data_IF_534292142053
#
_entry.id   IF_534292142053
#
_cell.length_a   1.000
_cell.length_b   1.000
_cell.length_c   1.000
_cell.angle_alpha   90.00
_cell.angle_beta   90.00
_cell.angle_gamma   90.00
#
_symmetry.space_group_name_H-M   'P 1'
#
loop_
_entity.id
_entity.type
_entity.pdbx_description
1 polymer ?
#
# COMPACT_ATOMS: atom_id res chain seq x y z
N UNK A 1 -29.86 -36.98 -39.90
CA UNK A 1 -31.44 -35.93 -39.36
C UNK A 1 -31.08 -36.00 -38.07
N UNK A 2 -30.88 -35.08 -37.00
CA UNK A 2 -30.74 -34.47 -35.75
C UNK A 2 -31.48 -33.80 -35.19
N UNK A 3 -32.58 -33.27 -35.13
CA UNK A 3 -33.00 -31.95 -35.13
C UNK A 3 -33.00 -31.80 -33.47
N UNK A 4 -32.94 -30.34 -33.36
CA UNK A 4 -32.56 -29.44 -32.28
C UNK A 4 -33.67 -30.03 -30.95
N UNK A 5 -32.92 -29.58 -30.30
CA UNK A 5 -33.23 -29.14 -28.79
C UNK A 5 -33.04 -28.01 -28.02
N UNK A 6 -34.35 -27.26 -27.86
CA UNK A 6 -33.85 -26.21 -27.60
C UNK A 6 -33.20 -25.52 -26.18
N UNK A 7 -32.94 -24.14 -26.19
CA UNK A 7 -31.83 -23.57 -24.88
C UNK A 7 -32.24 -23.78 -23.75
N UNK A 8 -31.45 -24.09 -22.52
CA UNK A 8 -31.67 -23.70 -21.38
C UNK A 8 -31.61 -22.56 -20.81
N UNK A 9 -32.24 -21.74 -20.32
CA UNK A 9 -32.62 -20.03 -19.60
C UNK A 9 -31.08 -20.00 -19.08
N UNK A 10 -30.66 -18.64 -19.30
CA UNK A 10 -29.64 -18.39 -18.71
C UNK A 10 -29.97 -18.39 -17.46
N UNK A 11 -29.36 -18.24 -16.26
CA UNK A 11 -29.64 -18.44 -14.65
C UNK A 11 -28.85 -16.83 -14.99
N UNK A 12 -29.70 -15.82 -14.46
CA UNK A 12 -30.11 -14.54 -14.23
C UNK A 12 -28.47 -14.08 -13.04
N UNK A 13 -27.64 -13.41 -13.49
CA UNK A 13 -26.23 -13.13 -12.76
C UNK A 13 -27.05 -12.44 -11.18
N UNK A 14 -26.35 -12.79 -9.70
CA UNK A 14 -26.55 -12.32 -9.13
C UNK A 14 -26.71 -10.62 -8.88
N UNK A 15 -27.54 -10.17 -8.23
CA UNK A 15 -27.49 -8.88 -8.22
C UNK A 15 -25.83 -8.18 -7.12
N UNK A 16 -25.15 -7.60 -7.39
CA UNK A 16 -23.79 -7.35 -7.03
C UNK A 16 -24.45 -6.30 -6.09
N UNK A 17 -24.34 -7.15 -4.97
CA UNK A 17 -24.78 -6.87 -3.59
C UNK A 17 -23.82 -4.79 -3.60
N UNK A 18 -25.31 -4.50 -3.28
CA UNK A 18 -25.33 -3.08 -2.77
C UNK A 18 -24.91 -2.94 -1.54
N UNK A 19 -23.86 -1.63 -1.65
CA UNK A 19 -23.05 -1.29 -0.30
C UNK A 19 -24.20 -0.66 0.87
N UNK A 20 -24.22 -1.27 2.00
CA UNK A 20 -25.33 -1.06 3.14
C UNK A 20 -25.75 0.73 3.28
N UNK A 21 -26.70 0.87 3.30
CA UNK A 21 -27.49 2.55 3.90
C UNK A 21 -26.54 2.38 5.25
N UNK A 22 -26.17 3.83 5.43
CA UNK A 22 -25.09 4.16 6.98
C UNK A 22 -23.81 3.71 6.37
N UNK A 23 -23.11 3.97 5.21
CA UNK A 23 -21.39 4.06 4.66
C UNK A 23 -21.35 5.59 5.86
N UNK A 24 -20.42 5.90 6.26
CA UNK A 24 -18.97 7.29 6.57
C UNK A 24 -18.59 7.61 4.96
N UNK A 25 -19.07 9.04 5.26
CA UNK A 25 -18.53 9.64 3.79
C UNK A 25 -16.65 9.39 3.53
N UNK A 26 -16.33 9.85 2.13
CA UNK A 26 -14.53 9.12 2.43
C UNK A 26 -14.01 9.30 3.07
N UNK A 27 -14.02 10.57 4.05
CA UNK A 27 -13.15 11.23 4.80
C UNK A 27 -12.99 10.05 5.66
N UNK A 28 -14.06 9.49 6.36
CA UNK A 28 -14.49 8.34 7.46
C UNK A 28 -13.17 6.86 6.81
N UNK A 29 -13.32 6.85 5.80
CA UNK A 29 -12.61 6.24 5.20
C UNK A 29 -10.57 6.38 5.49
N UNK A 30 -10.14 7.58 5.21
CA UNK A 30 -9.01 8.16 4.98
C UNK A 30 -8.70 8.52 6.81
N UNK A 31 -9.54 8.64 7.24
CA UNK A 31 -9.13 8.82 9.02
C UNK A 31 -8.82 7.65 9.31
N UNK A 32 -9.76 6.24 8.99
CA UNK A 32 -8.71 5.29 9.78
C UNK A 32 -7.26 5.09 9.25
N UNK A 33 -6.80 5.27 7.79
CA UNK A 33 -5.63 5.19 7.75
C UNK A 33 -4.77 5.83 7.48
N UNK A 34 -5.07 6.95 7.54
CA UNK A 34 -3.82 8.23 8.10
C UNK A 34 -3.27 8.33 9.03
N UNK A 35 -3.54 7.32 10.38
CA UNK A 35 -2.67 7.22 11.35
C UNK A 35 -1.82 6.04 11.09
N UNK A 36 -1.74 5.19 9.54
CA UNK A 36 -0.96 4.26 9.71
C UNK A 36 0.69 4.63 9.02
N UNK A 37 0.49 5.54 8.23
CA UNK A 37 1.52 6.04 7.36
C UNK A 37 2.31 7.20 7.94
N UNK A 38 3.47 6.94 9.08
CA UNK A 38 4.19 7.74 9.40
C UNK A 38 5.03 8.43 8.59
N UNK A 39 5.37 7.94 6.80
CA UNK A 39 6.15 9.10 6.14
C UNK A 39 5.38 9.22 5.25
N UNK A 40 3.71 9.33 5.59
CA UNK A 40 2.56 10.10 4.81
C UNK A 40 1.89 11.12 5.39
N UNK A 41 2.77 11.66 6.74
CA UNK A 41 2.60 12.90 7.38
C UNK A 41 3.62 13.88 7.80
N UNK A 42 3.35 15.02 6.84
CA UNK A 42 4.42 15.93 7.36
C UNK A 42 5.31 16.18 8.78
N UNK A 43 4.14 16.09 9.67
CA UNK A 43 4.35 16.23 10.88
C UNK A 43 5.17 15.09 12.20
N UNK A 44 4.88 13.62 11.56
CA UNK A 44 5.07 12.33 12.10
C UNK A 44 6.59 11.90 11.69
N UNK A 45 7.10 11.05 12.57
CA UNK A 45 8.47 10.73 12.71
C UNK A 45 8.32 9.42 13.36
N UNK A 46 9.34 8.93 13.01
CA UNK A 46 9.66 7.34 13.78
C UNK A 46 9.52 7.22 14.96
N UNK A 47 8.14 6.47 16.08
CA UNK A 47 8.82 6.75 17.63
C UNK A 47 10.23 6.35 17.93
N UNK A 48 10.38 7.07 18.90
CA UNK A 48 11.92 6.63 18.93
C UNK A 48 12.52 6.59 20.50
N UNK A 49 11.33 6.00 21.45
CA UNK A 49 11.08 5.62 22.58
C UNK A 49 10.13 4.42 22.74
N UNK A 50 10.39 3.84 23.66
CA UNK A 50 9.15 2.48 23.89
C UNK A 50 7.78 3.50 23.82
N UNK A 51 7.44 4.30 25.07
CA UNK A 51 6.75 4.88 25.47
C UNK A 51 5.99 5.16 23.81
N UNK A 52 6.31 5.85 23.28
CA UNK A 52 6.05 6.92 21.84
C UNK A 52 5.69 4.81 20.83
N UNK A 53 6.29 4.25 20.86
CA UNK A 53 6.09 3.27 20.40
C UNK A 53 4.83 1.92 20.68
N UNK A 54 4.64 2.11 21.98
CA UNK A 54 3.40 1.49 22.91
C UNK A 54 2.50 2.22 22.06
N UNK A 55 2.46 3.58 22.18
CA UNK A 55 1.14 4.45 21.94
C UNK A 55 1.28 4.33 21.03
N UNK A 56 2.15 4.20 19.80
CA UNK A 56 1.61 4.01 18.07
C UNK A 56 1.26 2.59 18.20
N UNK A 57 1.60 1.55 18.66
CA UNK A 57 1.26 -0.07 18.48
C UNK A 57 -0.28 0.13 19.19
N UNK A 58 -0.76 1.12 20.26
CA UNK A 58 -1.79 1.09 20.69
C UNK A 58 -3.00 1.48 19.56
N UNK A 59 -2.99 2.82 19.08
CA UNK A 59 -3.39 3.43 17.55
C UNK A 59 -3.71 2.83 16.80
N UNK A 60 -2.41 1.50 15.89
CA UNK A 60 -2.52 0.51 15.29
C UNK A 60 -3.37 -0.40 15.53
N UNK A 61 -3.91 -1.12 16.65
CA UNK A 61 -4.78 -1.86 17.11
C UNK A 61 -6.44 -1.55 16.67
N UNK A 62 -6.40 0.09 16.95
CA UNK A 62 -7.72 0.30 16.82
C UNK A 62 -7.84 0.66 15.24
N UNK A 63 -6.85 1.20 14.69
CA UNK A 63 -6.76 1.37 13.11
C UNK A 63 -7.48 0.36 12.85
N UNK A 64 -6.88 -1.21 12.37
CA UNK A 64 -6.80 -2.20 12.29
C UNK A 64 -8.41 -2.24 12.37
N UNK A 65 -8.66 -2.29 13.79
CA UNK A 65 -10.95 -2.50 13.98
C UNK A 65 -11.47 -1.73 12.89
N UNK A 66 -10.99 -0.05 12.70
CA UNK A 66 -11.32 0.81 11.90
C UNK A 66 -11.85 0.34 10.88
N UNK A 67 -10.73 -0.15 10.02
CA UNK A 67 -10.28 -0.70 8.52
C UNK A 67 -11.29 -2.09 8.29
N UNK A 68 -11.14 -3.09 9.30
CA UNK A 68 -12.11 -4.36 9.26
C UNK A 68 -13.75 -4.18 9.03
N UNK A 69 -13.55 -3.08 10.10
CA UNK A 69 -15.98 -2.54 10.36
C UNK A 69 -15.90 -1.55 9.53
N UNK A 70 -15.39 -0.83 8.82
CA UNK A 70 -15.67 -0.34 7.21
C UNK A 70 -16.01 -0.99 6.27
N UNK A 71 -14.83 -1.97 5.88
CA UNK A 71 -14.58 -3.08 4.61
C UNK A 71 -15.55 -4.02 5.07
N UNK A 72 -15.78 -4.47 5.86
CA UNK A 72 -17.42 -4.93 6.06
C UNK A 72 -18.30 -4.82 5.76
N UNK A 73 -19.07 -3.52 6.43
CA UNK A 73 -19.99 -2.50 6.29
C UNK A 73 -20.39 -1.88 4.83
N UNK A 74 -19.45 -1.35 4.11
CA UNK A 74 -19.39 -0.11 3.26
C UNK A 74 -18.78 -0.57 1.90
N UNK A 75 -17.89 -1.41 1.72
CA UNK A 75 -17.60 -2.56 0.94
C UNK A 75 -18.35 -3.64 -0.38
N UNK A 76 -17.96 -3.30 -1.33
CA UNK A 76 -18.69 -4.53 -2.28
C UNK A 76 -17.37 -5.76 -1.97
N UNK A 77 -17.99 -7.14 -2.55
CA UNK A 77 -16.79 -7.86 -2.02
C UNK A 77 -15.05 -7.86 -2.74
N UNK A 78 -15.55 -7.16 -4.33
CA UNK A 78 -14.09 -6.77 -4.53
C UNK A 78 -13.68 -5.63 -4.34
N UNK A 79 -14.19 -4.91 -3.91
CA UNK A 79 -13.89 -3.06 -2.87
C UNK A 79 -13.04 -3.61 -1.49
N UNK A 80 -13.31 -4.46 -1.13
CA UNK A 80 -13.35 -5.66 0.38
C UNK A 80 -11.97 -6.11 0.01
N UNK A 81 -11.66 -6.67 -0.77
CA UNK A 81 -10.32 -7.89 -1.25
C UNK A 81 -9.00 -6.80 -1.76
N UNK A 82 -9.73 -6.12 -2.71
CA UNK A 82 -8.74 -4.94 -3.30
C UNK A 82 -7.86 -4.08 -2.14
N UNK A 83 -8.81 -3.39 -0.89
CA UNK A 83 -8.36 -2.77 0.49
C UNK A 83 -7.81 -3.48 1.14
N UNK A 84 -8.16 -4.71 1.24
CA UNK A 84 -7.39 -6.05 2.09
C UNK A 84 -5.62 -5.92 2.24
N UNK A 85 -6.14 -6.16 0.50
CA UNK A 85 -4.54 -6.36 -0.10
C UNK A 85 -3.84 -4.58 0.06
N UNK A 86 -4.17 -3.70 -0.18
CA UNK A 86 -3.54 -2.59 -0.17
C UNK A 86 -2.86 -2.25 1.32
N UNK A 87 -3.81 -2.77 2.08
CA UNK A 87 -3.21 -2.52 4.03
C UNK A 87 -3.05 -3.81 4.44
N UNK A 88 -2.72 -4.92 3.41
CA UNK A 88 -2.32 -6.31 4.12
C UNK A 88 -0.69 -6.00 4.92
N UNK A 89 0.14 -5.50 4.02
CA UNK A 89 1.58 -4.86 3.56
C UNK A 89 1.48 -4.32 5.08
N UNK A 90 0.78 -2.73 5.68
CA UNK A 90 0.79 -2.35 6.76
C UNK A 90 0.52 -3.06 7.96
N UNK A 91 -0.32 -4.18 7.99
CA UNK A 91 -0.77 -4.81 9.06
C UNK A 91 0.25 -5.61 9.79
N UNK A 92 1.23 -6.44 8.41
CA UNK A 92 2.00 -7.14 8.43
C UNK A 92 3.40 -6.57 9.01
N UNK A 93 3.59 -5.08 8.40
CA UNK A 93 4.63 -4.45 8.94
C UNK A 93 4.20 -4.15 10.85
N UNK A 94 3.13 -3.56 10.92
CA UNK A 94 2.57 -3.05 12.55
C UNK A 94 2.78 -4.65 13.27
N UNK A 95 2.24 -5.76 12.48
CA UNK A 95 2.76 -7.06 13.64
C UNK A 95 4.07 -6.63 13.91
N UNK A 96 5.37 -7.35 13.08
CA UNK A 96 6.40 -6.96 13.24
C UNK A 96 7.23 -6.36 14.00
N UNK A 97 6.67 -5.14 13.78
CA UNK A 97 7.52 -3.87 15.00
C UNK A 97 6.80 -4.09 16.35
N UNK A 98 5.67 -4.24 16.76
CA UNK A 98 4.83 -4.23 17.55
C UNK A 98 4.41 -5.56 18.65
N UNK A 99 4.63 -6.89 18.04
CA UNK A 99 4.51 -8.07 18.88
C UNK A 99 5.25 -8.43 19.63
N UNK A 100 6.23 -8.12 19.97
CA UNK A 100 7.41 -8.34 21.33
C UNK A 100 7.98 -7.06 21.89
N UNK A 101 8.80 -7.24 23.45
CA UNK A 101 9.71 -6.01 23.75
C UNK A 101 10.64 -5.98 23.13
N UNK A 102 11.07 -7.25 22.07
CA UNK A 102 12.25 -7.14 21.98
C UNK A 102 12.10 -6.81 20.20
N UNK A 103 11.10 -6.84 19.84
CA UNK A 103 11.50 -6.20 17.96
C UNK A 103 10.77 -4.77 18.65
N UNK A 104 10.21 -4.29 19.75
CA UNK A 104 10.29 -3.30 19.96
C UNK A 104 11.38 -2.16 20.18
N UNK A 105 12.49 -2.64 20.93
CA UNK A 105 13.74 -2.29 21.09
C UNK A 105 14.40 -2.24 19.93
N UNK A 106 14.30 -3.08 19.15
CA UNK A 106 14.87 -3.24 17.80
C UNK A 106 14.70 -2.02 16.88
N UNK A 107 13.24 -1.82 16.63
CA UNK A 107 12.87 -1.12 16.44
C UNK A 107 13.43 0.88 16.86
N UNK A 108 12.92 1.00 17.97
CA UNK A 108 13.69 2.31 18.95
C UNK A 108 15.18 2.56 18.23
N UNK A 109 16.42 1.49 18.49
CA UNK A 109 17.32 1.10 18.24
C UNK A 109 17.64 2.01 17.10
N UNK A 110 16.58 1.39 15.82
CA UNK A 110 17.20 1.73 14.37
C UNK A 110 16.24 3.09 14.11
N UNK A 111 15.47 3.58 14.84
CA UNK A 111 14.02 4.43 14.65
C UNK A 111 15.22 6.40 14.49
N UNK A 112 16.41 6.33 14.79
CA UNK A 112 17.49 7.73 14.24
C UNK A 112 17.25 7.27 13.36
N UNK A 113 17.77 6.25 12.19
CA UNK A 113 18.27 6.26 11.14
C UNK A 113 17.21 6.97 10.30
N UNK A 114 15.80 5.90 10.83
CA UNK A 114 14.38 6.46 9.49
C UNK A 114 14.41 7.67 9.71
N UNK A 115 13.91 8.46 10.74
CA UNK A 115 13.83 9.79 11.52
C UNK A 115 15.22 10.64 10.27
N UNK A 116 16.35 10.44 10.10
CA UNK A 116 17.40 11.08 10.01
C UNK A 116 17.17 11.12 7.89
N UNK A 117 16.24 10.42 7.29
CA UNK A 117 16.03 9.79 6.49
C UNK A 117 14.22 10.58 6.51
N UNK A 118 13.81 10.98 6.62
CA UNK A 118 12.28 10.68 6.64
C UNK A 118 11.67 11.82 5.63
N UNK A 119 12.61 12.70 5.50
CA UNK A 119 12.28 14.03 4.17
C UNK A 119 12.26 13.03 3.39
N UNK A 120 13.72 12.27 2.58
CA UNK A 120 14.00 11.49 1.54
C UNK A 120 12.39 10.45 1.52
N UNK A 121 12.47 9.62 2.31
CA UNK A 121 11.03 8.54 2.28
C UNK A 121 9.73 9.23 2.38
N UNK A 122 9.44 10.63 2.58
CA UNK A 122 8.12 11.60 2.09
C UNK A 122 8.35 11.62 0.58
N UNK A 123 9.58 12.04 0.46
CA UNK A 123 9.44 12.32 -1.33
C UNK A 123 9.31 11.14 -2.31
N UNK A 124 10.19 10.15 -1.75
CA UNK A 124 9.78 8.77 -2.67
C UNK A 124 8.65 8.02 -2.77
N UNK A 125 7.92 8.61 -1.08
CA UNK A 125 6.71 7.93 -1.50
C UNK A 125 5.52 9.03 -1.83
N UNK A 126 5.76 10.46 -2.18
CA UNK A 126 4.62 11.09 -3.19
C UNK A 126 4.76 10.75 -4.47
N UNK A 127 6.21 10.72 -4.93
CA UNK A 127 6.55 10.17 -6.30
C UNK A 127 5.74 8.93 -7.28
N UNK A 128 6.00 7.68 -5.75
CA UNK A 128 4.85 6.81 -5.73
C UNK A 128 3.21 6.87 -6.18
N UNK A 129 2.72 7.67 -4.61
CA UNK A 129 1.41 8.23 -5.06
C UNK A 129 1.05 9.08 -6.32
N UNK A 130 1.86 9.50 -6.56
CA UNK A 130 1.61 10.24 -7.80
C UNK A 130 1.42 9.44 -9.02
N UNK A 131 2.26 8.58 -9.13
CA UNK A 131 2.47 7.46 -10.18
C UNK A 131 0.92 6.67 -10.12
N UNK A 132 0.94 6.34 -8.75
CA UNK A 132 -0.74 5.33 -8.60
C UNK A 132 -1.76 6.33 -9.25
N UNK A 133 -1.39 7.86 -9.57
CA UNK A 133 -3.06 8.68 -9.83
C UNK A 133 -2.90 8.30 -11.26
N UNK A 134 -1.90 8.44 -11.93
CA UNK A 134 -1.56 8.69 -13.29
C UNK A 134 -1.99 6.98 -13.78
N UNK A 135 -1.59 5.94 -13.10
CA UNK A 135 -2.12 4.57 -13.22
C UNK A 135 -3.56 4.54 -13.24
N UNK A 136 -4.25 4.98 -12.33
CA UNK A 136 -5.70 5.04 -12.45
C UNK A 136 -6.18 5.60 -14.01
N UNK A 137 -5.78 6.65 -14.49
CA UNK A 137 -5.51 7.50 -16.08
C UNK A 137 -5.25 6.33 -17.10
N UNK A 138 -4.45 5.05 -16.77
CA UNK A 138 -3.94 4.69 -17.83
C UNK A 138 -4.34 4.03 -17.92
N UNK A 139 -3.88 2.98 -20.07
CA UNK A 139 -4.72 1.50 -20.05
C UNK A 139 -4.52 0.52 -19.04
N UNK A 140 -5.46 -0.25 -19.16
CA UNK A 140 -5.59 -1.72 -18.42
C UNK A 140 -4.27 -2.12 -18.50
N UNK A 141 -3.98 -2.33 -19.51
CA UNK A 141 -2.37 -3.04 -19.46
C UNK A 141 -1.39 -2.72 -19.19
N UNK A 142 -1.02 -0.79 -18.59
CA UNK A 142 -0.10 -0.48 -17.89
C UNK A 142 -0.32 -0.13 -16.72
N UNK A 143 -1.72 -0.41 -15.99
CA UNK A 143 -1.69 -0.43 -14.81
C UNK A 143 -1.17 -1.31 -13.87
N UNK A 144 -0.65 -2.33 -13.94
CA UNK A 144 0.16 -3.52 -13.22
C UNK A 144 1.53 -3.31 -13.35
N UNK A 145 2.47 -3.14 -14.52
CA UNK A 145 3.26 -2.33 -14.78
C UNK A 145 3.39 -0.75 -14.26
N UNK A 146 3.11 0.08 -13.82
CA UNK A 146 3.02 1.08 -13.35
C UNK A 146 3.10 1.11 -11.57
N UNK A 147 1.95 0.23 -11.53
CA UNK A 147 2.05 0.00 -10.40
C UNK A 147 3.43 -0.49 -9.58
N UNK A 148 3.69 -1.65 -9.96
CA UNK A 148 5.02 -2.28 -9.51
C UNK A 148 6.12 -1.97 -10.10
N UNK A 149 6.61 -1.27 -11.15
CA UNK A 149 7.89 -0.97 -11.31
C UNK A 149 7.93 0.61 -10.73
N UNK A 150 6.85 1.53 -10.28
CA UNK A 150 6.70 3.05 -9.46
C UNK A 150 7.18 1.85 -8.13
N UNK A 151 6.72 1.10 -7.55
CA UNK A 151 7.18 0.87 -6.21
C UNK A 151 8.89 0.29 -6.07
N UNK A 152 9.19 -0.45 -6.83
CA UNK A 152 10.45 -0.55 -7.36
C UNK A 152 11.17 0.74 -6.63
N UNK A 153 10.43 1.41 -8.03
CA UNK A 153 11.33 2.95 -7.38
C UNK A 153 11.36 3.49 -6.59
N UNK A 154 10.28 3.60 -5.54
CA UNK A 154 10.13 3.94 -4.53
C UNK A 154 10.87 3.17 -3.47
N UNK A 155 11.18 1.92 -3.47
CA UNK A 155 12.53 1.41 -2.30
C UNK A 155 13.46 1.20 -2.47
N UNK A 156 13.73 1.89 -4.26
CA UNK A 156 15.40 2.10 -4.36
C UNK A 156 15.78 3.73 -3.79
N UNK A 157 14.58 4.71 -3.78
CA UNK A 157 14.88 6.10 -4.00
C UNK A 157 15.32 5.79 -2.06
N UNK A 158 14.36 5.35 -1.70
CA UNK A 158 14.40 5.13 -0.03
C UNK A 158 16.20 4.48 0.56
N UNK A 159 16.39 3.61 -0.36
CA UNK A 159 17.76 3.14 -0.50
C UNK A 159 18.59 4.05 -0.22
N UNK A 160 18.72 4.62 -1.52
CA UNK A 160 19.74 5.89 -1.73
C UNK A 160 19.63 6.81 -0.54
N UNK A 161 18.37 7.67 -0.03
CA UNK A 161 18.27 8.22 1.05
C UNK A 161 19.55 7.73 2.05
N UNK A 162 19.15 6.54 2.16
CA UNK A 162 20.08 6.01 3.83
C UNK A 162 21.59 5.67 3.23
N UNK A 163 21.80 5.67 1.97
CA UNK A 163 23.11 5.57 1.34
C UNK A 163 23.66 6.59 1.88
N UNK A 164 23.11 8.18 1.09
CA UNK A 164 23.40 9.23 0.93
C UNK A 164 23.86 9.74 2.75
N UNK A 165 22.98 9.81 3.68
CA UNK A 165 23.54 10.05 4.98
C UNK A 165 24.25 9.18 5.72
N UNK A 166 24.69 8.28 5.25
CA UNK A 166 26.46 7.63 5.69
C UNK A 166 26.40 6.71 6.62
N UNK A 167 27.11 6.17 6.98
CA UNK A 167 27.27 4.77 7.84
C UNK A 167 27.23 5.63 9.58
N UNK A 168 27.51 6.91 9.52
CA UNK A 168 27.78 7.31 11.01
C UNK A 168 26.09 7.73 11.14
N UNK A 169 25.13 7.95 10.65
CA UNK A 169 23.70 8.45 10.85
C UNK A 169 23.27 7.05 10.44
N UNK A 170 23.53 6.97 9.37
CA UNK A 170 22.69 5.05 9.03
C UNK A 170 23.51 4.22 9.13
N UNK A 171 23.97 2.79 10.28
CA UNK A 171 25.00 2.09 9.86
C UNK A 171 24.28 1.21 9.02
N UNK A 172 25.07 0.09 8.50
CA UNK A 172 24.65 -0.94 7.55
C UNK A 172 23.48 -1.69 8.48
N UNK A 173 23.74 -2.09 9.63
CA UNK A 173 22.53 -2.58 10.37
C UNK A 173 21.12 -1.97 10.76
N UNK A 174 21.30 -0.79 10.56
CA UNK A 174 20.21 0.03 9.78
C UNK A 174 19.30 -0.32 9.24
N UNK A 175 20.31 0.30 7.88
CA UNK A 175 19.86 -0.03 6.84
C UNK A 175 19.41 -1.10 6.44
N UNK A 176 19.79 -2.64 6.56
CA UNK A 176 19.34 -3.61 6.91
C UNK A 176 18.04 -3.80 7.06
N UNK A 177 18.11 -3.76 8.41
CA UNK A 177 16.71 -3.22 9.39
C UNK A 177 15.58 -2.40 8.60
N UNK A 178 15.72 -1.38 7.88
CA UNK A 178 14.62 -0.84 7.18
C UNK A 178 14.46 -1.64 6.10
N UNK A 179 15.22 -1.93 5.06
CA UNK A 179 14.80 -3.39 3.80
C UNK A 179 14.13 -4.10 4.32
N UNK A 180 14.59 -4.95 5.41
CA UNK A 180 13.56 -5.99 6.11
C UNK A 180 11.84 -5.68 6.26
N UNK A 181 12.06 -4.56 6.86
CA UNK A 181 11.01 -3.75 6.99
C UNK A 181 10.29 -2.99 5.82
N UNK A 182 10.41 -3.14 4.69
CA UNK A 182 9.81 -2.53 3.23
C UNK A 182 9.90 -3.68 2.71
N UNK A 183 10.57 -5.28 2.77
CA UNK A 183 10.08 -6.16 2.47
C UNK A 183 9.16 -6.68 3.21
N UNK A 184 8.76 -6.75 4.01
CA UNK A 184 8.00 -6.81 5.47
C UNK A 184 6.01 -6.37 4.77
N UNK A 185 7.10 -5.18 4.24
CA UNK A 185 5.16 -4.56 3.76
C UNK A 185 4.71 -4.51 2.63
N UNK A 186 5.86 -5.03 1.60
CA UNK A 186 4.64 -5.90 0.50
C UNK A 186 3.92 -7.17 0.57
N UNK A 187 2.89 -6.92 0.00
CA UNK A 187 1.72 -8.37 0.39
C UNK A 187 2.27 -9.63 -0.59
N UNK A 188 1.97 -11.04 0.24
CA UNK A 188 2.66 -11.52 -1.02
C UNK A 188 1.27 -11.70 -1.86
N UNK A 189 0.50 -11.47 -2.33
CA UNK A 189 -0.28 -10.82 -3.27
C UNK A 189 0.38 -10.26 -3.80
N UNK A 190 1.16 -9.02 -3.47
CA UNK A 190 1.60 -8.02 -4.11
C UNK A 190 3.44 -8.51 -4.84
N UNK A 191 3.71 -9.22 -3.92
CA UNK A 191 4.72 -10.23 -4.38
C UNK A 191 4.56 -10.97 -5.51
N UNK A 192 3.48 -11.90 -5.03
CA UNK A 192 3.28 -12.47 -6.68
C UNK A 192 2.73 -11.73 -8.04
N UNK A 193 1.78 -10.73 -7.86
CA UNK A 193 1.23 -10.10 -9.28
C UNK A 193 2.89 -9.37 -9.48
N UNK A 194 4.10 -8.87 -8.87
CA UNK A 194 4.98 -8.03 -9.22
C UNK A 194 6.10 -9.12 -9.73
N UNK A 195 5.84 -10.05 -9.24
CA UNK A 195 7.22 -11.17 -9.35
C UNK A 195 8.00 -11.27 -10.61
N UNK A 196 6.98 -10.27 -11.50
CA UNK A 196 8.14 -10.21 -13.22
C UNK A 196 8.84 -8.92 -13.32
N UNK A 197 8.14 -8.08 -12.36
CA UNK A 197 8.56 -6.59 -12.51
C UNK A 197 9.64 -6.12 -11.44
N UNK A 198 11.13 -6.26 -11.51
CA UNK A 198 12.47 -5.99 -10.75
C UNK A 198 12.90 -4.91 -11.08
N UNK A 199 13.92 -4.34 -10.33
CA UNK A 199 15.42 -3.51 -11.30
C UNK A 199 15.83 -4.12 -12.16
N UNK A 200 16.50 -5.33 -12.68
CA UNK A 200 16.37 -6.03 -13.78
C UNK A 200 15.54 -6.40 -14.83
N UNK A 201 14.21 -6.32 -14.86
CA UNK A 201 12.95 -6.60 -15.86
C UNK A 201 12.89 -5.37 -16.91
N UNK A 202 13.51 -5.51 -18.28
CA UNK A 202 12.94 -4.65 -19.13
C UNK A 202 11.71 -4.09 -19.25
N UNK A 203 10.45 -4.80 -18.27
CA UNK A 203 9.50 -4.50 -18.71
C UNK A 203 9.09 -3.35 -17.68
N UNK A 204 10.21 -3.04 -16.72
CA UNK A 204 9.99 -2.08 -16.24
C UNK A 204 10.24 -0.56 -17.01
N UNK A 205 11.51 -0.78 -18.48
CA UNK A 205 11.64 0.51 -19.02
C UNK A 205 10.58 1.08 -19.77
N UNK A 206 9.62 0.74 -20.57
CA UNK A 206 8.15 0.77 -21.48
C UNK A 206 7.15 1.31 -20.50
N UNK A 207 7.36 2.00 -19.19
CA UNK A 207 6.43 2.47 -18.18
C UNK A 207 6.09 3.50 -18.50
N UNK A 208 4.75 4.14 -19.07
CA UNK A 208 4.34 5.62 -19.30
C UNK A 208 3.10 5.83 -18.20
N UNK A 209 3.71 6.52 -17.89
CA UNK A 209 2.93 7.29 -16.19
C UNK A 209 2.46 8.61 -16.89
N UNK A 210 0.87 8.48 -17.01
CA UNK A 210 0.48 9.54 -17.14
C UNK A 210 0.16 10.70 -15.95
N UNK A 211 0.84 11.75 -16.62
CA UNK A 211 0.97 13.21 -15.58
C UNK A 211 0.06 13.26 -14.89
N UNK A 212 -0.17 13.50 -13.58
CA UNK A 212 -1.16 14.57 -12.81
C UNK A 212 -0.88 15.48 -12.13
N UNK A 213 -1.57 16.61 -11.79
CA UNK A 213 -1.06 17.52 -10.82
C UNK A 213 -1.64 17.30 -9.63
N UNK A 214 -0.94 17.65 -8.92
CA UNK A 214 -1.08 17.72 -7.59
C UNK A 214 -2.45 18.68 -6.58
N UNK A 215 -3.38 18.34 -6.08
CA UNK A 215 -4.49 18.52 -5.82
C UNK A 215 -4.60 18.25 -4.45
N UNK A 216 -5.85 18.69 -3.76
CA UNK A 216 -6.52 17.98 -2.48
C UNK A 216 -6.88 16.32 -2.22
N UNK A 217 -7.00 16.15 -3.76
CA UNK A 217 -7.35 14.86 -4.11
C UNK A 217 -6.31 13.77 -4.10
N UNK A 218 -5.09 14.20 -4.12
CA UNK A 218 -3.96 13.59 -4.35
C UNK A 218 -3.08 13.48 -2.85
N UNK A 219 -3.72 13.76 -1.56
CA UNK A 219 -3.05 13.54 -0.48
C UNK A 219 -2.93 12.43 0.04
N UNK A 220 -4.19 11.55 -0.63
CA UNK A 220 -4.44 9.95 -0.13
C UNK A 220 -3.82 8.94 -0.89
N UNK A 221 -2.45 8.15 -0.50
CA UNK A 221 -1.79 6.64 -1.24
C UNK A 221 -3.31 5.95 -1.16
N UNK A 222 -4.20 5.40 0.02
CA UNK A 222 -4.93 4.30 -0.32
C UNK A 222 -5.97 4.18 -1.33
N UNK A 223 -6.40 5.32 -1.89
CA UNK A 223 -7.54 5.60 -2.66
C UNK A 223 -6.96 5.09 -4.36
N UNK A 224 -6.10 5.75 -4.22
CA UNK A 224 -5.14 5.91 -6.15
C UNK A 224 -4.80 3.76 -6.12
N UNK A 225 -3.79 3.48 -4.65
CA UNK A 225 -3.94 2.08 -4.80
C UNK A 225 -4.77 1.01 -5.17
N UNK A 226 -5.88 1.36 -3.88
CA UNK A 226 -7.24 0.36 -3.81
C UNK A 226 -7.70 0.87 -5.72
N UNK A 227 -7.76 1.45 -5.99
CA UNK A 227 -8.75 1.67 -6.97
C UNK A 227 -7.71 0.47 -8.45
N UNK A 228 -6.43 1.18 -8.25
CA UNK A 228 -5.54 0.15 -8.96
C UNK A 228 -5.23 -1.40 -9.10
N UNK A 229 -5.49 -1.52 -7.80
CA UNK A 229 -5.85 -3.03 -7.52
C UNK A 229 -6.56 -3.53 -7.79
N UNK A 230 -8.07 -3.01 -7.42
CA UNK A 230 -9.10 -3.29 -7.99
C UNK A 230 -9.35 -3.41 -9.46
N UNK A 231 -9.06 -2.76 -9.84
CA UNK A 231 -8.82 -2.88 -12.31
C UNK A 231 -7.93 -4.41 -12.35
N UNK A 232 -6.95 -4.04 -11.84
CA UNK A 232 -6.10 -5.61 -12.33
C UNK A 232 -6.75 -6.96 -11.93
N UNK A 233 -6.91 -7.15 -10.31
CA UNK A 233 -7.90 -8.18 -9.59
C UNK A 233 -9.10 -8.37 -10.63
N UNK A 234 -9.51 -7.60 -11.17
CA UNK A 234 -10.81 -7.72 -11.96
C UNK A 234 -10.27 -7.80 -13.68
N UNK A 235 -9.40 -7.40 -14.01
CA UNK A 235 -9.50 -7.86 -15.31
C UNK A 235 -8.66 -9.64 -15.26
N UNK A 236 -7.67 -9.88 -14.20
CA UNK A 236 -7.44 -11.53 -13.85
C UNK A 236 -8.52 -12.26 -13.55
N UNK A 237 -9.77 -12.03 -13.08
CA UNK A 237 -11.35 -12.66 -13.03
C UNK A 237 -11.79 -13.07 -14.40
N UNK A 238 -12.07 -12.29 -15.32
CA UNK A 238 -12.32 -12.53 -16.50
C UNK A 238 -12.15 -13.31 -17.80
#
# INVERSE_FOLDING_TARGET
MCELVAGAPQTAAKPIATAKKNCPNESLRENCVNSLFIIGSPDKHFPNSTEQLTAFCGKLKETDKCIKDYTSRCMTPMGKRATEVAVAGIARLLKRMCRSAEKRKEFVKNAGCGNAVIGDMRSCLNDYKMALYGAQKAELNQKLPILCCKFYDFRSCVRTGMDKVGAEVCPESSRNYFHHIADAFQSDVFDLICSNYDESSDKCSAVVVPQVEASQETRSLLKPLRNVLKSVLEADSS
#
